data_IF_622166258648
#
_entry.id   IF_622166258648
#
_cell.length_a   1.000
_cell.length_b   1.000
_cell.length_c   1.000
_cell.angle_alpha   90.00
_cell.angle_beta   90.00
_cell.angle_gamma   90.00
#
_symmetry.space_group_name_H-M   'P 1'
#
loop_
_entity.id
_entity.type
_entity.pdbx_description
1 polymer ?
#
# COMPACT_ATOMS: atom_id res chain seq x y z
N UNK A 1 2.88 -17.09 9.72
CA UNK A 1 4.44 -16.69 10.02
C UNK A 1 4.48 -15.24 9.86
N UNK A 2 4.37 -13.83 10.50
CA UNK A 2 4.62 -12.84 10.70
C UNK A 2 5.74 -12.03 10.88
N UNK A 3 6.69 -11.32 10.11
CA UNK A 3 7.97 -10.88 10.25
C UNK A 3 8.95 -11.56 11.81
N UNK A 4 9.22 -13.20 10.93
CA UNK A 4 9.49 -14.50 12.12
C UNK A 4 9.04 -14.68 13.64
N UNK A 5 7.66 -14.29 13.27
CA UNK A 5 6.35 -14.41 14.59
C UNK A 5 5.60 -15.30 13.88
N UNK A 6 5.30 -16.38 15.09
CA UNK A 6 3.99 -17.52 14.86
C UNK A 6 2.63 -16.68 15.20
N UNK A 7 2.11 -15.79 14.27
CA UNK A 7 1.20 -15.59 14.68
C UNK A 7 -0.36 -16.36 14.97
N UNK A 8 -0.46 -17.95 14.57
CA UNK A 8 -1.40 -18.47 14.53
C UNK A 8 -1.57 -19.12 15.87
N UNK A 9 -1.24 -18.60 17.14
CA UNK A 9 -0.82 -18.60 18.45
C UNK A 9 -1.45 -17.78 19.44
N UNK A 10 -1.42 -16.63 18.96
CA UNK A 10 -1.72 -15.11 19.58
C UNK A 10 -2.82 -15.23 20.01
N UNK A 11 -2.79 -14.50 21.23
CA UNK A 11 -4.40 -13.83 21.54
C UNK A 11 -5.21 -12.60 19.84
N UNK A 12 -6.48 -13.11 20.72
CA UNK A 12 -7.19 -11.85 19.45
C UNK A 12 -6.63 -10.53 19.67
N UNK A 13 -6.43 -9.60 20.85
CA UNK A 13 -6.15 -8.50 21.10
C UNK A 13 -4.41 -8.10 20.55
N UNK A 14 -3.47 -9.18 20.85
CA UNK A 14 -2.07 -9.17 20.46
C UNK A 14 -1.81 -9.43 18.87
N UNK A 15 -2.90 -10.56 18.36
CA UNK A 15 -3.03 -10.74 17.03
C UNK A 15 -3.35 -9.27 16.19
N UNK A 16 -4.54 -8.22 16.56
CA UNK A 16 -4.54 -7.28 16.29
C UNK A 16 -3.94 -6.49 16.21
N UNK A 17 -3.27 -6.26 17.56
CA UNK A 17 -1.42 -4.89 17.54
C UNK A 17 -1.04 -5.64 16.62
N UNK A 18 -0.58 -6.65 16.41
CA UNK A 18 0.66 -6.79 15.14
C UNK A 18 -0.32 -6.72 14.21
N UNK A 19 -1.13 -6.98 13.70
CA UNK A 19 -1.71 -6.55 12.07
C UNK A 19 -1.50 -5.40 11.97
N UNK A 20 -2.18 -4.72 13.22
CA UNK A 20 -2.07 -2.73 13.18
C UNK A 20 -0.45 -2.45 12.89
N UNK A 21 0.09 -3.20 13.79
CA UNK A 21 2.16 -2.89 13.55
C UNK A 21 2.66 -2.95 12.27
N UNK A 22 1.89 -3.85 11.78
CA UNK A 22 3.38 -4.68 10.47
C UNK A 22 2.13 -4.52 8.66
N UNK A 23 1.16 -4.31 9.36
CA UNK A 23 0.06 -4.82 7.83
C UNK A 23 -0.30 -3.37 7.85
N UNK A 24 -0.42 -2.65 6.58
CA UNK A 24 -1.17 -1.49 6.17
C UNK A 24 -2.15 -2.04 5.11
N UNK A 25 -3.52 -1.69 4.87
CA UNK A 25 -4.31 -1.98 4.33
C UNK A 25 -4.67 -0.70 3.00
N UNK A 26 -5.07 -1.20 1.99
CA UNK A 26 -5.86 -0.21 0.83
C UNK A 26 -7.38 -0.93 0.25
N UNK A 27 -8.14 -0.64 0.35
CA UNK A 27 -9.48 -1.25 0.16
C UNK A 27 -9.51 -0.39 -1.64
N UNK A 28 -10.41 -1.18 -2.44
CA UNK A 28 -11.22 -0.82 -3.81
C UNK A 28 -12.05 0.81 -3.05
N UNK A 29 -12.65 0.59 -2.22
CA UNK A 29 -13.78 1.91 -1.44
C UNK A 29 -13.04 2.53 -0.89
N UNK A 30 -11.70 3.39 -0.70
CA UNK A 30 -11.30 4.45 0.36
C UNK A 30 -10.91 4.61 1.23
N UNK A 31 -12.24 4.07 2.13
CA UNK A 31 -12.71 3.93 3.55
C UNK A 31 -12.09 5.50 4.24
N UNK A 32 -12.23 6.99 3.37
CA UNK A 32 -11.63 7.99 3.94
C UNK A 32 -13.06 8.43 4.93
N UNK A 33 -12.55 9.12 6.05
CA UNK A 33 -13.72 9.68 6.99
C UNK A 33 -14.20 11.32 6.45
N UNK A 34 -15.00 11.14 5.71
CA UNK A 34 -15.99 12.16 5.06
C UNK A 34 -15.81 13.77 5.30
N UNK A 35 -15.53 13.97 7.01
CA UNK A 35 -15.44 15.05 7.30
C UNK A 35 -14.23 15.37 7.91
N UNK A 36 -12.74 14.59 7.00
CA UNK A 36 -11.50 14.78 7.92
C UNK A 36 -10.65 15.14 6.40
N UNK A 37 -10.60 16.24 6.35
CA UNK A 37 -9.32 16.65 5.09
C UNK A 37 -8.41 15.60 5.13
N UNK A 38 -7.64 15.54 3.85
CA UNK A 38 -6.85 14.21 3.69
C UNK A 38 -5.80 14.04 4.27
N UNK A 39 -5.11 15.83 4.80
CA UNK A 39 -4.37 15.72 6.30
C UNK A 39 -4.66 14.83 7.05
N UNK A 40 -5.31 15.07 8.14
CA UNK A 40 -6.29 14.40 9.06
C UNK A 40 -6.78 12.86 8.81
N UNK A 41 -7.28 12.37 7.74
CA UNK A 41 -7.35 11.36 7.13
C UNK A 41 -5.79 10.38 7.41
N UNK A 42 -4.70 11.01 6.91
CA UNK A 42 -3.34 9.98 7.01
C UNK A 42 -3.06 10.64 8.58
N UNK A 43 -3.41 11.64 9.57
CA UNK A 43 -2.77 11.48 10.71
C UNK A 43 -3.53 10.49 11.57
N UNK A 44 -4.87 9.72 11.37
CA UNK A 44 -5.55 8.99 12.06
C UNK A 44 -4.60 8.26 12.71
N UNK A 45 -4.05 7.40 11.81
CA UNK A 45 -3.87 5.96 13.05
C UNK A 45 -2.80 6.65 14.16
N UNK A 46 -1.86 7.28 13.63
CA UNK A 46 -1.09 7.84 14.53
C UNK A 46 -1.75 8.42 15.93
N UNK A 47 -3.00 9.38 15.14
CA UNK A 47 -3.60 10.06 16.57
C UNK A 47 -4.45 8.71 17.58
N UNK A 48 -4.45 7.75 17.08
CA UNK A 48 -5.04 6.16 17.63
C UNK A 48 -3.69 5.83 18.44
N UNK A 49 -2.16 5.58 18.03
CA UNK A 49 -1.32 5.17 18.71
C UNK A 49 -0.87 6.37 19.42
N UNK A 50 -1.78 7.50 19.92
CA UNK A 50 -1.00 8.70 21.11
C UNK A 50 0.00 9.20 20.50
N UNK A 51 0.60 9.44 19.15
CA UNK A 51 1.47 10.10 18.49
C UNK A 51 1.74 11.76 18.63
N UNK A 52 2.47 11.96 19.32
CA UNK A 52 2.47 13.81 19.28
C UNK A 52 1.85 14.75 17.94
N UNK A 53 1.23 15.70 18.42
CA UNK A 53 0.33 16.60 17.07
C UNK A 53 1.37 16.54 15.91
N UNK A 54 2.58 17.58 16.39
CA UNK A 54 3.96 18.26 15.58
C UNK A 54 4.25 16.97 14.86
N UNK A 55 4.83 15.65 15.47
CA UNK A 55 5.23 15.01 14.45
C UNK A 55 4.40 14.18 13.50
N UNK A 56 2.96 13.95 14.67
CA UNK A 56 2.13 13.15 13.10
C UNK A 56 1.92 14.04 11.83
N UNK A 57 1.87 15.38 12.12
CA UNK A 57 1.13 16.17 11.23
C UNK A 57 3.07 16.39 9.92
N UNK A 58 3.88 16.37 10.40
CA UNK A 58 5.34 16.25 9.88
C UNK A 58 5.19 14.45 8.76
N UNK A 59 4.93 13.90 9.47
CA UNK A 59 5.04 12.42 8.91
C UNK A 59 3.75 12.91 7.59
N UNK A 60 2.35 13.40 8.16
CA UNK A 60 1.34 13.01 7.25
C UNK A 60 1.77 14.01 6.38
N UNK A 61 2.40 15.01 6.21
CA UNK A 61 2.43 15.79 5.14
C UNK A 61 3.76 14.62 4.25
N UNK A 62 4.61 14.35 4.81
CA UNK A 62 5.37 13.68 4.19
C UNK A 62 5.10 12.45 3.11
N UNK A 63 3.98 11.68 4.49
CA UNK A 63 3.16 10.88 2.90
C UNK A 63 2.83 11.12 1.97
N UNK A 64 1.93 12.27 2.34
CA UNK A 64 1.00 12.90 0.79
C UNK A 64 1.57 13.84 0.19
N UNK A 65 2.85 13.90 0.17
CA UNK A 65 4.14 14.61 -0.24
C UNK A 65 4.27 13.69 -1.79
N UNK A 66 4.65 12.03 -0.90
CA UNK A 66 5.14 10.89 -1.69
C UNK A 66 4.00 10.60 -2.16
N UNK A 67 2.55 10.28 -2.63
CA UNK A 67 1.71 10.03 -2.91
C UNK A 67 1.25 11.21 -4.54
N UNK A 68 2.11 12.38 -4.32
CA UNK A 68 1.57 13.39 -5.24
C UNK A 68 0.51 14.28 -4.40
N UNK A 69 -0.17 14.25 -3.44
CA UNK A 69 -0.80 15.48 -2.99
C UNK A 69 -0.53 16.73 -2.15
N UNK A 70 0.72 17.16 -2.39
CA UNK A 70 0.96 18.18 -1.11
C UNK A 70 0.13 19.88 -1.09
N UNK A 71 -0.49 19.60 -2.89
CA UNK A 71 -1.58 20.64 -2.78
C UNK A 71 -2.81 20.59 -1.98
N UNK A 72 -2.97 19.35 -2.34
CA UNK A 72 -4.53 18.91 -1.50
C UNK A 72 -4.79 18.23 -0.28
N UNK A 73 -3.54 18.70 0.59
CA UNK A 73 -3.59 18.32 2.01
C UNK A 73 -5.21 18.70 3.17
N UNK A 74 -5.87 20.34 2.08
CA UNK A 74 -6.33 20.50 2.78
C UNK A 74 -7.80 19.83 2.49
N UNK A 75 -7.90 19.47 1.62
CA UNK A 75 -9.44 18.84 0.76
C UNK A 75 -9.75 17.71 1.55
N UNK A 76 -10.92 18.09 1.75
CA UNK A 76 -12.16 16.55 1.90
C UNK A 76 -12.28 15.72 0.79
N UNK A 77 -12.53 14.54 1.43
CA UNK A 77 -12.93 13.21 0.11
C UNK A 77 -13.56 13.97 -0.72
N UNK A 78 -14.90 14.49 -0.61
CA UNK A 78 -15.93 15.19 -1.92
C UNK A 78 -15.39 16.30 -2.67
N UNK A 79 -13.78 16.63 -2.36
CA UNK A 79 -13.50 17.68 -3.24
C UNK A 79 -12.45 17.20 -3.77
N UNK A 80 -12.12 15.49 -3.86
CA UNK A 80 -11.03 14.95 -4.66
C UNK A 80 -11.71 13.85 -5.62
N UNK A 81 -10.92 14.08 -6.54
CA UNK A 81 -11.33 12.73 -7.70
C UNK A 81 -10.97 11.24 -6.69
N UNK A 82 -11.05 10.20 -7.90
CA UNK A 82 -11.32 8.73 -7.12
C UNK A 82 -9.82 8.05 -6.83
N UNK A 83 -8.27 8.63 -7.77
CA UNK A 83 -7.23 8.51 -7.60
C UNK A 83 -6.97 9.47 -6.73
N UNK A 84 -7.13 10.53 -6.28
CA UNK A 84 -6.59 11.43 -5.31
C UNK A 84 -6.84 10.63 -3.98
N UNK A 85 -8.57 10.78 -3.73
CA UNK A 85 -8.77 9.67 -2.99
C UNK A 85 -7.67 8.11 -2.16
N UNK A 86 -7.95 7.41 -3.29
CA UNK A 86 -6.71 6.41 -3.44
C UNK A 86 -5.44 6.77 -2.60
N UNK A 87 -4.97 8.03 -2.90
CA UNK A 87 -3.36 8.39 -2.58
C UNK A 87 -3.69 8.98 -1.67
N UNK A 88 -4.90 9.39 -0.99
CA UNK A 88 -4.97 9.79 0.29
C UNK A 88 -4.51 8.40 0.96
N UNK A 89 -6.07 7.67 0.90
CA UNK A 89 -6.03 6.04 1.44
C UNK A 89 -4.55 5.17 1.48
N UNK A 90 -3.89 5.25 0.63
CA UNK A 90 -2.55 4.62 0.45
C UNK A 90 -1.55 5.15 1.41
N UNK A 91 -1.51 6.80 1.02
CA UNK A 91 -0.66 7.55 2.68
C UNK A 91 -1.20 7.48 3.96
N UNK A 92 -2.22 6.96 4.16
CA UNK A 92 -2.76 6.76 5.72
C UNK A 92 -2.14 5.04 5.56
N UNK A 93 -2.42 4.35 4.66
CA UNK A 93 -1.45 2.83 5.27
C UNK A 93 -0.54 2.33 5.47
N UNK A 94 0.66 3.91 4.87
CA UNK A 94 2.33 3.50 5.43
C UNK A 94 2.53 4.32 6.20
N UNK A 95 1.72 5.50 6.46
CA UNK A 95 2.29 6.54 7.83
C UNK A 95 2.90 6.03 9.15
N UNK A 96 2.28 4.41 9.45
CA UNK A 96 2.65 3.53 10.49
C UNK A 96 4.16 3.12 9.99
N UNK A 97 4.77 2.82 8.87
CA UNK A 97 5.56 2.58 8.73
C UNK A 97 5.40 0.57 8.43
N UNK A 98 4.33 0.23 7.89
CA UNK A 98 4.50 -1.20 8.00
C UNK A 98 5.22 -1.96 7.23
N UNK A 99 5.42 -3.16 7.47
CA UNK A 99 6.40 -4.05 6.62
C UNK A 99 5.18 -4.72 5.67
N UNK A 100 4.41 -5.17 5.30
CA UNK A 100 3.38 -5.37 4.34
C UNK A 100 1.89 -4.02 4.27
N UNK A 101 2.27 -4.19 3.09
CA UNK A 101 0.84 -3.61 2.39
C UNK A 101 -0.12 -3.94 1.85
N UNK A 102 -1.20 -4.53 1.80
CA UNK A 102 -2.17 -5.90 1.46
C UNK A 102 -3.24 -4.69 0.50
N UNK A 103 -3.36 -4.59 -0.77
CA UNK A 103 -4.26 -3.84 -1.65
C UNK A 103 -5.42 -4.48 -2.43
N UNK A 104 -6.07 -4.81 -1.89
CA UNK A 104 -7.34 -5.17 -2.40
C UNK A 104 -8.19 -4.33 -3.55
N UNK A 105 -8.12 -4.89 -4.58
CA UNK A 105 -8.67 -4.08 -5.81
C UNK A 105 -8.52 -2.70 -5.75
N UNK A 106 -6.91 -2.29 -5.54
CA UNK A 106 -6.87 -0.63 -5.45
C UNK A 106 -7.06 0.22 -6.77
N UNK A 107 -7.45 -0.07 -8.03
CA UNK A 107 -7.83 0.59 -9.44
C UNK A 107 -9.26 0.37 -9.38
N UNK A 108 -9.89 -0.56 -8.91
CA UNK A 108 -11.09 -0.84 -9.55
C UNK A 108 -12.73 0.25 -9.56
N UNK A 109 -12.39 1.13 -8.74
CA UNK A 109 -13.26 2.35 -8.73
C UNK A 109 -12.13 3.86 -9.35
N UNK A 110 -11.17 3.43 -10.10
CA UNK A 110 -10.59 4.42 -11.36
C UNK A 110 -10.50 4.23 -12.28
N UNK A 111 -10.60 5.35 -13.12
CA UNK A 111 -10.48 5.51 -14.43
C UNK A 111 -8.89 4.77 -14.82
N UNK A 112 -8.73 4.76 -15.73
CA UNK A 112 -7.30 3.93 -16.25
C UNK A 112 -6.13 4.52 -16.10
N UNK A 113 -6.29 6.34 -16.50
CA UNK A 113 -4.86 6.97 -15.70
C UNK A 113 -4.55 7.21 -14.35
N UNK A 114 -5.96 7.34 -13.72
CA UNK A 114 -5.85 7.33 -12.46
C UNK A 114 -5.28 5.88 -11.30
N UNK A 115 -5.97 4.63 -12.29
CA UNK A 115 -5.40 3.31 -11.81
C UNK A 115 -3.79 3.32 -12.34
N UNK A 116 -3.21 3.48 -13.16
CA UNK A 116 -2.04 3.85 -13.84
C UNK A 116 -0.98 4.28 -12.67
N UNK A 117 -1.48 5.58 -12.34
CA UNK A 117 -0.89 6.59 -11.22
C UNK A 117 -0.88 5.36 -9.96
N UNK A 118 -1.72 5.13 -9.41
CA UNK A 118 -2.12 4.27 -8.47
C UNK A 118 -1.11 2.95 -8.37
N UNK A 119 -1.30 2.42 -9.14
CA UNK A 119 0.10 1.40 -9.33
C UNK A 119 1.71 1.96 -9.33
N UNK A 120 1.90 2.87 -10.27
CA UNK A 120 3.05 3.46 -10.19
C UNK A 120 3.75 3.65 -8.75
N UNK A 121 2.84 4.34 -8.20
CA UNK A 121 2.93 4.41 -6.33
C UNK A 121 2.85 3.36 -5.85
N UNK A 122 2.11 2.25 -5.72
CA UNK A 122 2.51 0.95 -5.48
C UNK A 122 3.78 0.25 -5.31
N UNK A 123 4.25 0.06 -7.13
CA UNK A 123 5.38 -0.37 -7.32
C UNK A 123 6.72 0.50 -6.60
N UNK A 124 6.40 2.02 -6.29
CA UNK A 124 7.62 2.91 -6.13
C UNK A 124 8.00 2.16 -4.33
N UNK A 125 6.80 2.28 -3.89
CA UNK A 125 6.81 2.10 -2.43
C UNK A 125 7.47 0.18 -2.30
N UNK A 126 6.74 -0.44 -3.40
CA UNK A 126 7.68 -2.42 -3.44
C UNK A 126 8.98 -2.14 -3.73
N UNK A 127 9.83 -0.80 -4.50
CA UNK A 127 11.29 -0.65 -4.81
C UNK A 127 12.03 -0.10 -3.70
N UNK A 128 11.15 1.00 -2.74
CA UNK A 128 11.93 0.59 -1.89
C UNK A 128 12.00 -0.31 -0.46
N UNK A 129 11.27 -1.39 -0.46
CA UNK A 129 11.65 -2.19 0.29
C UNK A 129 10.45 -2.63 1.29
N UNK A 130 8.87 -2.32 0.73
CA UNK A 130 7.66 -3.23 1.17
C UNK A 130 7.19 -3.71 0.65
N UNK A 131 6.84 -4.58 1.41
CA UNK A 131 6.43 -6.30 0.80
C UNK A 131 4.97 -5.82 0.15
N UNK A 132 4.77 -5.92 -0.65
CA UNK A 132 3.17 -5.90 -1.68
C UNK A 132 2.40 -6.70 -1.97
N UNK A 133 1.64 -6.66 -1.45
CA UNK A 133 0.52 -8.14 -1.96
C UNK A 133 -0.85 -7.69 -2.19
N UNK A 134 -1.29 -7.86 -3.52
CA UNK A 134 -2.17 -7.08 -4.31
C UNK A 134 -3.39 -8.18 -5.00
N UNK A 135 -4.54 -8.03 -4.39
CA UNK A 135 -5.87 -8.89 -4.81
C UNK A 135 -6.23 -7.97 -5.84
N UNK A 136 -6.64 -8.80 -6.72
CA UNK A 136 -7.08 -8.30 -8.26
C UNK A 136 -7.41 -9.45 -9.28
N UNK A 137 -8.19 -8.89 -9.98
CA UNK A 137 -9.22 -9.64 -10.88
C UNK A 137 -8.81 -9.29 -11.85
N UNK A 138 -8.06 -8.38 -12.40
CA UNK A 138 -7.46 -7.60 -13.61
C UNK A 138 -6.04 -8.84 -14.05
N UNK A 139 -6.06 -9.00 -15.03
CA UNK A 139 -5.01 -10.12 -15.03
C UNK A 139 -3.52 -9.38 -16.14
N UNK A 140 -3.86 -8.29 -16.14
CA UNK A 140 -2.45 -7.16 -16.99
C UNK A 140 -2.13 -6.66 -15.83
N UNK A 141 -3.06 -6.60 -14.17
CA UNK A 141 -2.07 -5.86 -12.87
C UNK A 141 -1.15 -7.26 -12.60
N UNK A 142 -1.65 -8.29 -12.94
CA UNK A 142 -0.95 -9.52 -12.15
C UNK A 142 0.13 -10.22 -13.33
N UNK A 143 0.45 -9.72 -14.19
CA UNK A 143 1.43 -10.18 -14.65
C UNK A 143 2.25 -8.94 -14.49
N UNK A 144 2.51 -7.49 -13.89
CA UNK A 144 3.46 -7.05 -13.28
C UNK A 144 3.76 -7.28 -11.95
N UNK A 145 3.24 -8.71 -11.34
CA UNK A 145 3.76 -9.29 -9.85
C UNK A 145 5.20 -10.35 -10.41
N UNK A 146 6.20 -9.82 -9.22
CA UNK A 146 7.12 -11.20 -9.41
C UNK A 146 6.87 -12.27 -9.33
N UNK A 147 5.46 -12.60 -8.08
CA UNK A 147 4.96 -13.98 -7.44
C UNK A 147 3.53 -13.68 -8.17
N UNK A 148 2.66 -14.28 -8.77
CA UNK A 148 1.79 -14.58 -9.67
C UNK A 148 1.01 -15.49 -8.76
N UNK A 149 -0.07 -15.36 -8.13
CA UNK A 149 -0.78 -16.98 -7.46
C UNK A 149 -2.22 -16.67 -8.00
N UNK A 150 -3.07 -17.98 -8.39
CA UNK A 150 -4.12 -17.59 -8.92
C UNK A 150 -4.78 -18.66 -8.01
N UNK A 151 -6.29 -18.16 -7.50
CA UNK A 151 -7.27 -19.22 -6.47
C UNK A 151 -8.30 -18.88 -7.34
N UNK A 152 -8.73 -20.29 -6.77
CA UNK A 152 -10.26 -20.42 -7.24
C UNK A 152 -10.75 -21.28 -6.31
N UNK A 153 -12.01 -20.76 -6.11
CA UNK A 153 -12.65 -21.83 -5.12
C UNK A 153 -12.03 -22.13 -3.34
N UNK A 154 -11.35 -20.80 -3.05
CA UNK A 154 -10.21 -20.99 -2.32
C UNK A 154 -9.04 -21.66 -2.35
N UNK A 155 -8.54 -22.46 -3.36
CA UNK A 155 -7.60 -23.14 -3.41
C UNK A 155 -6.26 -22.54 -4.27
N UNK A 156 -5.17 -22.12 -4.51
CA UNK A 156 -4.18 -22.13 -4.98
C UNK A 156 -4.18 -22.36 -5.71
N UNK A 157 -4.45 -22.92 -7.38
CA UNK A 157 -4.62 -23.43 -8.43
C UNK A 157 -3.15 -23.75 -9.52
N UNK A 158 -2.36 -22.14 -9.59
CA UNK A 158 -1.51 -21.53 -10.77
C UNK A 158 -0.54 -20.77 -9.44
N UNK A 159 0.91 -20.93 -9.57
CA UNK A 159 1.93 -20.26 -9.52
C UNK A 159 2.85 -19.55 -10.76
N UNK A 160 3.31 -18.39 -10.89
CA UNK A 160 4.47 -17.86 -11.67
C UNK A 160 5.45 -17.16 -10.79
N UNK A 161 6.55 -17.41 -10.80
CA UNK A 161 7.19 -16.81 -10.69
C UNK A 161 8.32 -16.22 -11.82
N UNK A 162 7.79 -14.36 -11.78
CA UNK A 162 8.71 -13.69 -13.01
C UNK A 162 10.45 -13.27 -12.37
N UNK A 163 11.18 -14.54 -12.79
CA UNK A 163 12.33 -14.11 -12.16
C UNK A 163 12.91 -12.91 -12.81
N UNK A 164 13.11 -11.63 -12.31
CA UNK A 164 13.73 -10.88 -13.39
C UNK A 164 15.53 -11.77 -13.40
N UNK A 165 15.85 -11.29 -14.81
CA UNK A 165 17.01 -11.85 -14.92
C UNK A 165 17.64 -10.26 -14.63
N UNK A 166 19.13 -10.51 -13.63
CA UNK A 166 19.76 -9.40 -13.26
C UNK A 166 20.29 -9.80 -14.72
N UNK A 167 20.74 -8.03 -15.10
CA UNK A 167 21.76 -8.17 -15.80
C UNK A 167 23.02 -8.66 -15.99
N UNK A 168 23.55 -9.70 -16.71
CA UNK A 168 24.46 -10.44 -16.57
C UNK A 168 25.74 -8.95 -16.45
N UNK A 169 26.25 -9.08 -15.69
CA UNK A 169 28.10 -8.40 -15.95
C UNK A 169 29.35 -8.78 -16.93
N UNK A 170 29.02 -8.41 -17.95
CA UNK A 170 29.75 -8.83 -18.71
C UNK A 170 30.74 -8.71 -18.25
N UNK A 171 31.80 -9.01 -17.30
CA UNK A 171 32.94 -8.94 -16.98
C UNK A 171 33.89 -8.82 -18.37
N UNK A 172 34.19 -7.36 -18.69
CA UNK A 172 35.70 -7.60 -19.45
C UNK A 172 36.39 -8.37 -19.24
N UNK A 173 37.04 -9.16 -19.41
CA UNK A 173 38.17 -10.27 -19.70
C UNK A 173 39.56 -8.85 -19.88
N UNK A 174 40.37 -8.86 -19.30
CA UNK A 174 41.52 -8.16 -20.51
C UNK A 174 42.38 -8.66 -21.08
N UNK A 175 42.43 -8.59 -21.94
CA UNK A 175 43.81 -8.73 -22.79
C UNK A 175 44.92 -8.72 -22.56
#
# INVERSE_FOLDING_TARGET
WLNGRDVSKLPDDDLAATRHEIIGFVFQSFHLIQRMTALENVELPMVLAGIAPAERQDRARQMLCKTGLESRMSHRPDQLSGGQRQRVAIARSIVMEPKVLLADEPTGNLDSQSGKEVLDILEGLHADGLTLILVTHDPVIGQRSHLHLRMTDGIIKAERQHLQRQPEDNGDAPS
#
